data_IF_703175224316
#
_entry.id   IF_703175224316
#
_cell.length_a   1.000
_cell.length_b   1.000
_cell.length_c   1.000
_cell.angle_alpha   90.00
_cell.angle_beta   90.00
_cell.angle_gamma   90.00
#
_symmetry.space_group_name_H-M   'P 1'
#
loop_
_entity.id
_entity.type
_entity.pdbx_description
1 polymer ?
#
# COMPACT_ATOMS: atom_id res chain seq x y z
N UNK A 1 8.19 3.74 30.08
CA UNK A 1 8.49 4.75 28.90
C UNK A 1 6.97 5.40 29.13
N UNK A 2 7.41 7.03 28.97
CA UNK A 2 6.13 7.56 29.47
C UNK A 2 5.74 8.20 27.69
N UNK A 3 4.82 8.58 27.26
CA UNK A 3 4.41 9.54 25.87
C UNK A 3 5.14 10.17 25.20
N UNK A 4 5.67 11.21 25.65
CA UNK A 4 6.16 12.19 25.50
C UNK A 4 7.58 11.95 25.17
N UNK A 5 8.30 10.87 26.20
CA UNK A 5 9.77 10.41 26.18
C UNK A 5 9.55 9.38 24.64
N UNK A 6 8.86 8.90 24.80
CA UNK A 6 8.50 7.92 22.97
C UNK A 6 8.57 9.04 22.09
N UNK A 7 7.54 9.70 21.91
CA UNK A 7 7.19 10.24 21.00
C UNK A 7 9.15 11.25 20.47
N UNK A 8 9.72 11.80 21.37
CA UNK A 8 10.86 12.37 21.10
C UNK A 8 11.93 11.06 20.41
N UNK A 9 11.78 9.98 21.11
CA UNK A 9 12.96 8.92 20.89
C UNK A 9 12.26 8.83 19.00
N UNK A 10 10.94 8.25 18.93
CA UNK A 10 10.59 8.30 17.46
C UNK A 10 10.89 8.80 16.29
N UNK A 11 10.96 10.45 16.97
CA UNK A 11 11.69 11.59 16.11
C UNK A 11 12.55 11.68 16.07
N UNK A 12 13.34 11.29 16.97
CA UNK A 12 15.22 10.83 16.80
C UNK A 12 15.30 9.84 15.80
N UNK A 13 14.34 9.07 15.68
CA UNK A 13 15.03 7.49 14.78
C UNK A 13 14.20 8.28 13.21
N UNK A 14 13.06 8.92 12.91
CA UNK A 14 12.93 9.31 11.72
C UNK A 14 13.55 10.06 11.22
N UNK A 15 14.55 10.93 12.05
CA UNK A 15 15.24 11.67 11.31
C UNK A 15 16.83 10.85 11.42
N UNK A 16 17.15 10.04 12.09
CA UNK A 16 18.76 9.48 12.04
C UNK A 16 18.19 8.82 11.22
N UNK A 17 17.39 7.91 11.09
CA UNK A 17 17.41 6.36 10.77
C UNK A 17 17.87 5.26 11.37
N UNK A 18 17.93 5.69 12.36
CA UNK A 18 18.24 4.31 13.50
C UNK A 18 16.78 3.87 13.94
N UNK A 19 17.08 2.50 14.16
CA UNK A 19 15.99 1.84 14.08
C UNK A 19 14.75 2.35 15.49
N UNK A 20 14.09 1.96 15.24
CA UNK A 20 12.63 2.19 16.94
C UNK A 20 12.13 1.30 17.16
N UNK A 21 12.78 -0.29 16.88
CA UNK A 21 12.11 -1.18 17.39
C UNK A 21 12.62 -1.05 19.04
N UNK A 22 13.68 -0.86 19.52
CA UNK A 22 13.88 -0.36 21.13
C UNK A 22 12.88 0.40 21.85
N UNK A 23 11.97 1.49 20.96
CA UNK A 23 11.58 2.47 21.45
C UNK A 23 10.25 1.52 21.30
N UNK A 24 9.64 0.72 20.53
CA UNK A 24 8.25 0.34 20.25
C UNK A 24 8.20 -1.28 21.71
N UNK A 25 9.52 -1.98 22.27
CA UNK A 25 9.36 -3.19 23.10
C UNK A 25 9.04 -2.28 24.30
N UNK A 26 9.38 -1.14 24.64
CA UNK A 26 9.49 -0.60 26.00
C UNK A 26 7.98 0.02 26.11
N UNK A 27 7.64 0.47 24.92
CA UNK A 27 5.81 1.04 25.18
C UNK A 27 4.78 0.07 25.44
N UNK A 28 4.24 0.69 26.48
CA UNK A 28 2.96 -0.01 26.98
C UNK A 28 1.86 0.25 25.16
N UNK A 29 1.41 -0.90 25.14
CA UNK A 29 0.42 -0.77 23.92
C UNK A 29 -1.21 0.53 24.07
N UNK A 30 -1.31 0.58 25.53
CA UNK A 30 -2.72 1.46 25.53
C UNK A 30 -1.83 3.07 25.11
N UNK A 31 -0.65 3.26 25.45
CA UNK A 31 0.02 4.48 25.08
C UNK A 31 0.08 4.96 23.10
N UNK A 32 -0.23 3.44 22.39
CA UNK A 32 -0.11 3.47 21.08
C UNK A 32 -0.26 4.68 20.18
N UNK A 33 -1.72 4.73 20.56
CA UNK A 33 -2.86 5.76 19.87
C UNK A 33 -2.31 7.58 19.57
N UNK A 34 -2.15 7.66 21.28
CA UNK A 34 -1.61 8.80 21.46
C UNK A 34 -0.66 9.13 21.32
N UNK A 35 0.21 8.67 20.94
CA UNK A 35 2.12 8.54 20.80
C UNK A 35 1.46 8.68 19.32
N UNK A 36 0.95 8.14 18.78
CA UNK A 36 0.97 7.78 16.82
C UNK A 36 0.07 9.45 16.87
N UNK A 37 -1.00 10.13 17.51
CA UNK A 37 -1.56 11.25 17.25
C UNK A 37 -0.66 12.74 17.80
N UNK A 38 0.72 12.19 18.68
CA UNK A 38 1.57 13.29 18.81
C UNK A 38 2.57 13.33 17.62
N UNK A 39 2.96 12.37 17.06
CA UNK A 39 4.20 12.39 16.21
C UNK A 39 3.80 12.57 15.16
N UNK A 40 2.08 12.82 14.59
CA UNK A 40 1.57 13.40 13.20
C UNK A 40 1.14 14.40 13.61
N UNK A 41 0.93 15.18 14.77
CA UNK A 41 1.10 16.77 14.84
C UNK A 41 1.68 17.17 14.73
N UNK A 42 2.94 17.04 15.17
CA UNK A 42 4.23 17.41 14.81
C UNK A 42 4.69 17.19 13.42
N UNK A 43 4.64 16.36 12.48
CA UNK A 43 5.11 15.56 11.40
C UNK A 43 4.43 16.65 10.62
N UNK A 44 2.76 16.67 10.74
CA UNK A 44 1.99 17.38 9.38
C UNK A 44 1.88 18.48 9.53
N UNK A 45 1.98 19.48 11.17
CA UNK A 45 1.76 20.57 11.04
C UNK A 45 2.86 21.59 11.63
N UNK A 46 3.67 20.58 11.80
CA UNK A 46 5.50 21.49 12.27
C UNK A 46 6.42 21.91 11.47
N UNK A 47 6.08 20.16 10.19
CA UNK A 47 7.28 20.18 9.09
C UNK A 47 7.06 21.07 8.03
N UNK A 48 7.89 21.52 7.52
CA UNK A 48 7.89 21.87 5.85
C UNK A 48 7.49 20.68 5.18
N UNK A 49 6.72 21.11 3.93
CA UNK A 49 6.26 19.97 2.91
C UNK A 49 7.66 19.00 2.29
N UNK A 50 8.97 19.86 2.01
CA UNK A 50 9.97 19.11 1.22
C UNK A 50 10.21 17.83 2.06
N UNK A 51 10.28 18.62 3.91
CA UNK A 51 10.90 17.08 4.40
C UNK A 51 9.56 16.08 4.90
N UNK A 52 8.59 16.42 4.85
CA UNK A 52 7.28 15.59 4.94
C UNK A 52 7.31 14.43 3.91
N UNK A 53 7.91 14.95 2.55
CA UNK A 53 7.98 14.27 1.31
C UNK A 53 9.41 13.16 1.28
N UNK A 54 10.24 13.80 1.90
CA UNK A 54 11.10 13.14 2.35
C UNK A 54 11.18 11.93 2.88
N UNK A 55 10.49 12.28 4.17
CA UNK A 55 10.55 11.70 5.29
C UNK A 55 9.05 10.43 5.69
N UNK A 56 8.34 10.92 4.56
CA UNK A 56 7.14 10.30 4.13
C UNK A 56 6.82 8.62 4.79
N UNK A 57 7.80 7.78 4.19
CA UNK A 57 7.77 5.90 3.90
C UNK A 57 7.76 6.08 5.55
N UNK A 58 9.22 6.20 6.04
CA UNK A 58 9.49 5.92 7.14
C UNK A 58 8.69 6.55 8.33
N UNK A 59 7.84 7.81 8.46
CA UNK A 59 6.96 8.23 9.10
C UNK A 59 5.78 7.02 9.42
N UNK A 60 5.27 6.77 7.97
CA UNK A 60 4.08 6.26 7.82
C UNK A 60 4.76 4.69 8.42
N UNK A 61 6.30 4.18 8.03
CA UNK A 61 6.69 2.48 9.07
C UNK A 61 6.74 2.81 10.29
N UNK A 62 7.10 3.19 11.13
CA UNK A 62 7.27 3.71 12.05
C UNK A 62 5.96 3.82 12.85
N UNK A 63 4.76 4.59 12.46
CA UNK A 63 3.16 4.30 12.57
C UNK A 63 2.54 2.68 12.76
N UNK A 64 3.11 2.13 11.51
CA UNK A 64 2.82 0.42 11.09
C UNK A 64 3.01 -0.23 11.90
N UNK A 65 4.54 0.28 12.42
CA UNK A 65 5.00 -0.57 13.90
C UNK A 65 4.80 -0.56 14.93
N UNK A 66 3.82 0.59 15.77
CA UNK A 66 3.30 0.97 16.66
C UNK A 66 1.68 0.38 16.66
N UNK A 67 1.02 0.21 15.47
CA UNK A 67 -0.38 -0.13 15.31
C UNK A 67 -0.01 -1.93 15.18
N UNK A 68 1.23 -2.39 14.50
CA UNK A 68 0.94 -3.55 15.28
C UNK A 68 1.19 -4.77 16.41
N UNK A 69 1.61 -3.72 17.41
CA UNK A 69 1.88 -4.18 18.20
C UNK A 69 0.38 -4.08 19.46
N UNK A 70 -0.82 -3.70 18.82
CA UNK A 70 -1.95 -3.60 19.10
C UNK A 70 -3.10 -4.87 19.38
N UNK A 71 -2.91 -5.53 20.81
CA UNK A 71 -4.09 -6.39 20.70
C UNK A 71 -5.31 -5.89 20.73
N UNK A 72 -6.39 -5.59 20.11
CA UNK A 72 -7.66 -5.51 20.33
C UNK A 72 -8.55 -6.55 19.71
N UNK A 73 -9.39 -6.51 20.80
CA UNK A 73 -10.20 -7.61 21.09
C UNK A 73 -11.82 -7.94 19.67
N UNK A 74 -11.65 -6.18 19.82
CA UNK A 74 -12.53 -5.54 18.64
C UNK A 74 -12.37 -5.57 16.89
N UNK A 75 -12.60 -6.61 15.79
CA UNK A 75 -12.76 -6.46 14.89
C UNK A 75 -12.46 -4.85 14.41
N UNK A 76 -13.29 -3.86 14.81
CA UNK A 76 -13.86 -2.39 14.44
C UNK A 76 -12.48 -1.65 14.76
N UNK A 77 -11.55 -2.03 15.15
CA UNK A 77 -10.30 -1.16 15.49
C UNK A 77 -9.06 -2.21 15.64
N UNK A 78 -9.04 -3.33 14.71
CA UNK A 78 -7.62 -4.25 14.96
C UNK A 78 -6.65 -3.11 14.74
N UNK A 79 -5.74 -3.16 15.41
CA UNK A 79 -4.36 -2.28 15.23
C UNK A 79 -3.36 -3.31 13.74
N UNK A 80 -3.81 -4.81 13.64
CA UNK A 80 -3.52 -4.90 12.07
C UNK A 80 -3.83 -3.93 10.81
N UNK A 81 -5.55 -3.77 11.30
CA UNK A 81 -6.17 -2.76 10.43
C UNK A 81 -5.17 -1.52 9.78
N UNK A 82 -5.36 -0.87 11.00
CA UNK A 82 -4.98 0.62 11.12
C UNK A 82 -2.98 0.57 10.45
N UNK A 83 -2.16 -1.04 10.79
CA UNK A 83 -1.18 -1.14 10.08
C UNK A 83 -1.07 -1.00 8.64
N UNK A 84 -2.21 -2.28 8.15
CA UNK A 84 -1.94 -2.86 6.80
C UNK A 84 -2.46 -1.21 6.18
N UNK A 85 -2.97 0.02 6.59
CA UNK A 85 -3.27 0.77 5.85
C UNK A 85 -2.06 1.40 5.84
N UNK A 86 -1.25 1.83 6.96
CA UNK A 86 -0.23 2.41 6.54
C UNK A 86 0.60 1.53 5.67
N UNK A 87 0.96 0.28 5.77
CA UNK A 87 1.34 -0.69 4.45
C UNK A 87 1.31 -0.37 3.40
N UNK A 88 0.01 -0.18 3.16
CA UNK A 88 -0.78 0.02 1.84
C UNK A 88 -0.14 1.52 1.05
N UNK A 89 -0.40 2.06 1.91
CA UNK A 89 -0.46 3.51 2.15
C UNK A 89 1.14 3.84 1.37
N UNK A 90 2.17 3.22 2.30
CA UNK A 90 3.70 3.30 1.94
C UNK A 90 3.89 2.61 0.41
N UNK A 91 3.23 1.77 -0.13
CA UNK A 91 3.79 1.21 -1.10
C UNK A 91 2.55 1.92 -2.57
N UNK A 92 1.37 2.56 -2.22
CA UNK A 92 0.96 3.05 -3.32
C UNK A 92 1.56 4.50 -3.56
N UNK A 93 2.20 4.98 -2.43
CA UNK A 93 2.80 6.22 -2.31
C UNK A 93 4.31 5.76 -3.39
N UNK A 94 5.24 4.91 -3.36
CA UNK A 94 6.16 5.02 -3.52
C UNK A 94 5.90 4.11 -5.05
N UNK A 95 4.69 3.49 -5.50
CA UNK A 95 4.70 3.48 -6.92
C UNK A 95 4.09 4.16 -7.63
N UNK A 96 3.50 5.47 -6.86
CA UNK A 96 2.82 6.66 -6.69
C UNK A 96 4.11 7.40 -7.67
N UNK A 97 5.29 7.33 -6.88
CA UNK A 97 6.61 8.44 -7.47
C UNK A 97 7.45 8.11 -8.28
N UNK A 98 7.35 5.97 -8.48
CA UNK A 98 8.33 5.61 -9.22
C UNK A 98 7.08 5.71 -10.75
N UNK A 99 5.76 5.82 -10.91
CA UNK A 99 5.55 6.15 -12.32
C UNK A 99 5.54 7.61 -12.57
N UNK A 100 4.85 8.35 -11.57
CA UNK A 100 5.09 9.65 -12.01
C UNK A 100 6.57 9.94 -12.52
N UNK A 101 7.61 9.52 -11.71
CA UNK A 101 8.87 10.17 -12.19
C UNK A 101 9.32 9.62 -13.62
N UNK A 102 8.21 8.78 -14.45
CA UNK A 102 8.69 8.48 -15.66
C UNK A 102 8.01 9.52 -16.84
N UNK A 103 7.39 10.32 -16.32
CA UNK A 103 6.55 11.26 -16.65
C UNK A 103 7.94 12.14 -17.27
N UNK A 104 7.91 12.88 -18.46
CA UNK A 104 8.80 13.18 -19.08
C UNK A 104 8.61 14.93 -19.08
N UNK A 105 9.04 16.14 -17.91
CA UNK A 105 9.10 17.60 -18.27
C UNK A 105 9.48 17.80 -19.12
N UNK A 106 9.17 19.38 -20.04
CA UNK A 106 9.82 19.89 -20.92
C UNK A 106 11.01 20.16 -20.21
N UNK A 107 12.15 20.82 -21.18
CA UNK A 107 13.38 21.02 -21.28
C UNK A 107 13.38 22.56 -20.61
N UNK A 108 12.03 23.09 -20.31
CA UNK A 108 11.98 24.77 -19.76
C UNK A 108 10.85 24.88 -18.91
N UNK A 109 10.25 23.90 -17.59
CA UNK A 109 9.59 24.37 -16.83
C UNK A 109 10.32 23.87 -15.79
N UNK A 110 10.79 25.23 -15.28
CA UNK A 110 11.21 24.92 -14.04
C UNK A 110 10.58 24.37 -12.71
N UNK A 111 9.36 24.88 -12.81
CA UNK A 111 7.95 24.30 -11.36
C UNK A 111 7.04 24.03 -11.60
N UNK A 112 6.63 23.50 -12.77
CA UNK A 112 5.46 22.47 -13.37
C UNK A 112 5.92 21.28 -13.95
N UNK A 113 6.00 20.16 -13.66
CA UNK A 113 5.89 19.01 -14.58
C UNK A 113 4.96 18.03 -14.96
N UNK A 114 4.79 17.46 -15.31
CA UNK A 114 3.44 16.84 -16.03
C UNK A 114 2.93 15.72 -15.03
N UNK A 115 3.77 15.76 -13.48
CA UNK A 115 2.79 15.34 -12.63
C UNK A 115 2.07 15.94 -12.03
N UNK A 116 2.81 16.73 -11.95
CA UNK A 116 2.02 17.96 -11.02
C UNK A 116 0.54 19.07 -11.76
N UNK A 117 0.92 19.09 -13.20
CA UNK A 117 -0.04 18.96 -14.18
C UNK A 117 -1.34 18.70 -13.91
N UNK A 118 -1.06 16.91 -14.09
CA UNK A 118 -2.26 16.33 -13.95
C UNK A 118 -2.70 16.51 -12.65
N UNK A 119 -1.91 16.09 -11.50
CA UNK A 119 -2.12 16.37 -9.71
C UNK A 119 -3.86 17.86 -9.95
N UNK A 120 -3.20 19.09 -10.45
CA UNK A 120 -4.09 19.84 -10.66
C UNK A 120 -4.94 19.73 -11.58
N UNK A 121 -4.77 18.74 -12.50
CA UNK A 121 -6.32 18.55 -12.77
C UNK A 121 -7.50 17.68 -12.38
N UNK A 122 -6.79 16.73 -11.77
CA UNK A 122 -7.68 16.11 -11.14
C UNK A 122 -8.10 16.52 -9.54
N UNK A 123 -7.18 17.20 -9.08
CA UNK A 123 -7.78 17.89 -8.02
C UNK A 123 -8.90 19.35 -8.23
N UNK A 124 -8.40 19.96 -9.20
CA UNK A 124 -9.45 21.36 -9.37
C UNK A 124 -11.16 20.92 -10.30
N UNK A 125 -10.36 20.16 -11.14
CA UNK A 125 -12.17 19.70 -12.33
C UNK A 125 -12.33 18.01 -12.38
N UNK A 126 -11.07 17.31 -12.03
CA UNK A 126 -11.86 15.80 -11.61
C UNK A 126 -13.08 15.16 -11.24
N UNK A 127 -13.60 16.71 -10.00
CA UNK A 127 -14.60 16.16 -9.53
C UNK A 127 -15.92 16.53 -10.17
N UNK A 128 -15.86 17.71 -11.53
CA UNK A 128 -17.09 17.34 -12.28
C UNK A 128 -17.50 16.08 -13.38
N UNK A 129 -18.68 16.13 -13.07
CA UNK A 129 -19.39 14.88 -14.01
C UNK A 129 -18.85 14.77 -15.25
N UNK A 130 -17.98 15.33 -16.31
CA UNK A 130 -17.30 15.50 -17.36
C UNK A 130 -16.15 15.10 -17.18
N UNK A 131 -15.45 14.99 -16.22
CA UNK A 131 -13.84 14.71 -15.96
C UNK A 131 -14.05 13.14 -15.08
N UNK A 132 -15.43 12.76 -14.82
CA UNK A 132 -15.50 10.97 -13.90
C UNK A 132 -15.35 10.23 -15.45
N UNK A 133 -15.06 10.09 -16.58
CA UNK A 133 -14.61 9.61 -17.67
C UNK A 133 -13.16 9.71 -17.89
N UNK A 134 -12.17 8.92 -17.90
CA UNK A 134 -10.65 9.30 -17.89
C UNK A 134 -10.58 9.38 -19.46
N UNK A 135 -11.25 8.75 -20.29
CA UNK A 135 -10.77 9.57 -21.63
C UNK A 135 -11.07 11.01 -21.83
N UNK A 136 -12.11 12.03 -21.13
CA UNK A 136 -11.96 13.37 -21.07
C UNK A 136 -10.53 13.95 -20.44
N UNK A 137 -10.28 13.29 -19.45
CA UNK A 137 -8.68 13.45 -18.74
C UNK A 137 -7.82 13.23 -19.87
N UNK A 138 -8.35 12.40 -20.33
CA UNK A 138 -6.05 12.25 -21.68
C UNK A 138 -6.56 13.46 -22.39
N UNK A 139 -7.25 13.75 -22.89
CA UNK A 139 -7.85 14.72 -23.71
C UNK A 139 -7.32 16.27 -23.30
N UNK A 140 -7.47 16.41 -22.10
CA UNK A 140 -6.48 17.42 -21.72
C UNK A 140 -5.22 17.63 -21.23
N UNK A 141 -4.86 16.34 -21.58
CA UNK A 141 -2.95 15.98 -21.32
C UNK A 141 -2.23 16.18 -22.67
N UNK A 142 -1.05 16.77 -21.95
CA UNK A 142 -0.44 16.58 -23.31
C UNK A 142 0.21 15.13 -23.56
N UNK A 143 0.01 14.46 -24.85
CA UNK A 143 0.29 13.53 -24.99
C UNK A 143 2.02 12.63 -24.83
N UNK A 144 3.09 13.97 -25.18
CA UNK A 144 4.27 13.97 -25.09
C UNK A 144 4.69 13.94 -23.82
N UNK A 145 4.31 14.18 -23.36
CA UNK A 145 4.64 14.28 -21.71
C UNK A 145 4.78 12.94 -20.79
N UNK A 146 4.04 11.98 -21.81
CA UNK A 146 3.78 10.79 -21.18
C UNK A 146 4.42 9.59 -21.89
N UNK A 147 5.46 10.11 -23.06
CA UNK A 147 5.80 9.17 -23.40
C UNK A 147 6.97 8.37 -22.55
N UNK A 148 6.81 7.00 -22.40
CA UNK A 148 7.95 6.00 -21.75
C UNK A 148 8.23 4.73 -23.17
N UNK A 149 9.39 4.16 -23.12
CA UNK A 149 9.68 3.01 -23.67
C UNK A 149 9.07 1.82 -23.25
N UNK A 150 8.30 1.26 -23.99
CA UNK A 150 7.49 -0.05 -24.12
C UNK A 150 7.89 -0.86 -23.05
N UNK A 151 9.44 -1.42 -22.97
CA UNK A 151 9.77 -2.47 -22.37
C UNK A 151 9.98 -1.65 -20.96
N UNK A 152 10.43 -0.59 -20.65
CA UNK A 152 10.13 0.04 -19.65
C UNK A 152 8.20 -0.13 -18.94
N UNK A 153 7.59 0.20 -19.70
CA UNK A 153 6.48 -0.04 -19.17
C UNK A 153 6.17 -1.58 -18.94
N UNK A 154 6.39 -2.35 -19.72
CA UNK A 154 6.48 -4.03 -19.38
C UNK A 154 6.79 -4.05 -18.44
N UNK A 155 8.05 -3.95 -17.76
CA UNK A 155 8.67 -3.69 -16.72
C UNK A 155 8.28 -3.96 -15.35
N UNK A 156 6.94 -2.75 -15.64
CA UNK A 156 6.11 -2.10 -14.55
C UNK A 156 4.81 -2.95 -14.46
N UNK A 157 4.50 -3.63 -15.24
CA UNK A 157 3.18 -4.40 -15.61
C UNK A 157 2.52 -4.87 -13.84
N UNK A 158 3.49 -5.45 -13.28
CA UNK A 158 3.43 -5.79 -12.15
C UNK A 158 2.82 -4.92 -11.01
N UNK A 159 2.93 -3.42 -11.48
CA UNK A 159 2.78 -2.12 -10.04
C UNK A 159 1.52 -1.49 -10.77
N UNK A 160 1.34 -1.72 -11.96
CA UNK A 160 0.31 -1.30 -12.63
C UNK A 160 -1.14 -2.72 -12.33
N UNK A 161 -0.97 -3.66 -12.09
CA UNK A 161 -1.64 -5.15 -11.83
C UNK A 161 -1.81 -4.80 -9.97
N UNK A 162 -1.13 -4.58 -9.70
CA UNK A 162 -1.57 -3.82 -7.84
C UNK A 162 -2.41 -3.03 -7.54
N UNK A 163 -2.31 -1.94 -8.52
CA UNK A 163 -2.88 -0.39 -8.18
C UNK A 163 -4.54 -0.60 -8.94
N UNK A 164 -4.52 -1.49 -9.68
CA UNK A 164 -5.79 -1.90 -10.65
C UNK A 164 -6.55 -2.87 -9.46
N UNK A 165 -5.78 -4.11 -8.82
CA UNK A 165 -6.45 -5.05 -7.87
C UNK A 165 -7.14 -4.25 -6.82
N UNK A 166 -6.02 -2.92 -6.17
CA UNK A 166 -6.52 -2.22 -4.84
C UNK A 166 -7.68 -1.94 -5.25
N UNK A 167 -7.49 -0.76 -6.18
CA UNK A 167 -8.65 -0.13 -6.21
C UNK A 167 -10.00 -0.75 -6.54
N UNK A 168 -10.18 -2.05 -7.62
CA UNK A 168 -11.06 -3.16 -7.55
C UNK A 168 -11.46 -3.26 -6.32
N UNK A 169 -10.62 -3.72 -4.98
CA UNK A 169 -10.56 -4.46 -3.76
C UNK A 169 -11.44 -3.52 -2.79
N UNK A 170 -10.96 -2.02 -3.07
CA UNK A 170 -11.48 -1.22 -2.16
C UNK A 170 -12.66 -0.94 -2.71
N UNK A 171 -13.42 -0.91 -4.36
CA UNK A 171 -14.41 -0.14 -4.75
C UNK A 171 -15.32 -1.09 -4.04
N UNK A 172 -15.04 -2.59 -4.27
CA UNK A 172 -15.72 -3.99 -4.18
C UNK A 172 -16.37 -4.29 -2.66
N UNK A 173 -15.05 -3.48 -1.92
CA UNK A 173 -15.67 -3.64 -0.31
C UNK A 173 -16.80 -2.37 0.38
N UNK A 174 -16.61 -1.50 -0.19
CA UNK A 174 -17.05 -0.01 0.14
C UNK A 174 -18.70 -0.37 0.81
N UNK A 175 -19.85 -1.00 0.19
CA UNK A 175 -20.99 -1.66 0.26
C UNK A 175 -20.74 -2.21 2.01
N UNK A 176 -19.78 -2.97 1.88
CA UNK A 176 -19.71 -3.47 2.91
C UNK A 176 -19.25 -2.71 4.38
N UNK A 177 -18.06 -1.95 4.15
CA UNK A 177 -17.46 -1.02 4.91
C UNK A 177 -18.57 0.21 5.87
N UNK A 178 -19.68 0.39 4.62
CA UNK A 178 -20.42 1.79 4.72
C UNK A 178 -21.84 0.86 5.58
N UNK A 179 -22.49 -0.53 4.89
CA UNK A 179 -23.45 -1.14 5.73
C UNK A 179 -23.38 -1.76 7.16
N UNK A 180 -21.90 -2.40 6.79
CA UNK A 180 -21.39 -2.79 8.29
C UNK A 180 -20.70 -2.10 8.87
N UNK A 181 -20.68 -0.85 9.68
CA UNK A 181 -19.86 -0.55 10.89
C UNK A 181 -18.89 -1.25 11.04
N UNK A 182 -18.64 -2.48 11.15
CA UNK A 182 -17.90 -3.57 11.82
C UNK A 182 -16.64 -4.07 11.03
N UNK A 183 -17.01 -3.69 9.51
CA UNK A 183 -15.99 -4.63 8.39
C UNK A 183 -15.12 -3.48 8.29
N UNK A 184 -13.97 -4.19 8.78
CA UNK A 184 -12.47 -3.56 8.63
C UNK A 184 -11.47 -4.71 7.83
N UNK A 185 -10.74 -4.34 7.44
CA UNK A 185 -9.23 -5.68 6.62
C UNK A 185 -8.37 -4.23 6.58
N UNK A 186 -6.62 -4.82 6.56
CA UNK A 186 -6.11 -4.52 6.13
C UNK A 186 -5.94 -3.22 4.48
N UNK A 187 -5.58 -2.06 4.92
CA UNK A 187 -5.40 -1.56 3.63
C UNK A 187 -7.41 -0.70 3.45
N UNK A 188 -8.02 -1.27 3.83
CA UNK A 188 -9.44 -0.81 3.63
C UNK A 188 -10.08 0.70 4.10
N UNK A 189 -9.35 1.12 4.89
CA UNK A 189 -9.19 2.82 5.11
C UNK A 189 -8.82 3.65 4.84
N UNK A 190 -8.17 3.19 3.46
CA UNK A 190 -7.85 4.09 2.09
C UNK A 190 -9.10 4.57 1.04
N UNK A 191 -9.99 3.61 1.23
CA UNK A 191 -10.95 4.30 0.65
C UNK A 191 -11.61 5.65 0.95
N UNK A 192 -11.36 5.95 2.44
CA UNK A 192 -11.68 6.86 2.89
C UNK A 192 -10.47 8.07 3.26
N UNK A 193 -9.96 7.66 2.69
CA UNK A 193 -8.34 8.66 2.43
C UNK A 193 -8.45 9.77 1.18
N UNK A 194 -8.90 10.82 0.95
CA UNK A 194 -9.11 11.75 -0.04
C UNK A 194 -7.81 11.61 -1.19
N UNK A 195 -6.54 11.74 -0.29
CA UNK A 195 -5.48 11.67 -0.85
C UNK A 195 -4.95 10.68 -1.62
N UNK A 196 -5.34 9.10 -1.37
CA UNK A 196 -5.37 8.05 -1.12
C UNK A 196 -6.09 7.78 -2.52
N UNK A 197 -7.33 8.35 -2.60
CA UNK A 197 -8.19 8.34 -3.62
C UNK A 197 -7.85 9.12 -5.04
N UNK A 198 -7.27 10.00 -4.87
CA UNK A 198 -7.03 10.96 -6.00
C UNK A 198 -5.62 10.34 -6.68
N UNK A 199 -4.74 9.88 -5.41
CA UNK A 199 -3.35 9.14 -6.13
C UNK A 199 -3.78 7.94 -7.00
N UNK A 200 -5.15 7.30 -6.65
CA UNK A 200 -5.44 5.72 -7.44
C UNK A 200 -5.85 6.58 -8.94
N UNK A 201 -6.37 7.83 -8.58
CA UNK A 201 -7.54 8.27 -10.25
C UNK A 201 -6.01 8.57 -11.16
N UNK A 202 -5.20 9.45 -10.49
CA UNK A 202 -4.12 10.02 -11.24
C UNK A 202 -3.56 8.68 -12.04
N UNK A 203 -3.04 7.85 -10.84
CA UNK A 203 -2.19 6.26 -11.15
C UNK A 203 -2.64 5.61 -12.45
N UNK A 204 -4.31 5.48 -12.34
CA UNK A 204 -5.16 5.15 -13.59
C UNK A 204 -5.36 5.75 -14.88
N UNK A 205 -5.30 7.20 -14.60
CA UNK A 205 -4.45 8.05 -15.99
C UNK A 205 -3.59 7.90 -16.56
N UNK A 206 -2.68 7.70 -15.61
CA UNK A 206 -0.77 7.39 -16.23
C UNK A 206 -1.10 5.66 -16.99
N UNK A 207 -1.82 4.56 -16.18
CA UNK A 207 -1.78 3.17 -17.18
C UNK A 207 -2.86 3.59 -18.24
N UNK A 208 -3.65 4.07 -17.96
CA UNK A 208 -5.06 4.43 -19.26
C UNK A 208 -3.55 4.96 -20.43
N UNK A 209 -2.89 5.72 -20.31
CA UNK A 209 -2.06 6.63 -21.32
C UNK A 209 -1.54 5.37 -21.87
N UNK A 210 -0.57 5.27 -20.69
CA UNK A 210 0.55 3.85 -21.44
C UNK A 210 0.02 2.66 -21.92
N UNK A 211 -1.27 2.22 -22.14
CA UNK A 211 -1.69 1.23 -22.12
C UNK A 211 -2.20 1.69 -24.22
N UNK A 212 -2.55 2.72 -24.14
CA UNK A 212 -2.65 3.58 -25.50
C UNK A 212 -1.14 3.50 -26.27
N UNK A 213 -0.12 3.15 -25.59
CA UNK A 213 1.51 3.07 -26.81
C UNK A 213 1.58 1.93 -26.38
N UNK A 214 1.46 0.57 -25.18
CA UNK A 214 1.44 -0.77 -25.17
C UNK A 214 0.74 -1.48 -24.66
N UNK A 215 -0.15 -1.89 -25.33
CA UNK A 215 -1.18 -2.83 -24.43
C UNK A 215 -0.52 -3.54 -23.17
N UNK A 216 0.41 -4.53 -23.98
CA UNK A 216 1.04 -4.90 -22.75
C UNK A 216 1.71 -4.88 -21.42
N UNK A 217 1.13 -3.79 -21.03
CA UNK A 217 1.13 -3.48 -19.93
C UNK A 217 0.38 -2.89 -18.88
N UNK A 218 -0.77 -3.05 -19.29
CA UNK A 218 -2.11 -2.88 -18.86
C UNK A 218 -2.60 -3.89 -17.91
N UNK A 219 -3.43 -3.98 -16.63
CA UNK A 219 -3.42 -4.64 -16.17
C UNK A 219 -4.39 -6.13 -16.48
N UNK A 220 -4.29 -6.94 -16.07
CA UNK A 220 -5.40 -8.00 -16.52
C UNK A 220 -6.51 -8.35 -15.84
N UNK A 221 -7.48 -8.40 -16.04
CA UNK A 221 -9.03 -8.67 -15.52
C UNK A 221 -9.78 -10.02 -16.00
N UNK A 222 -10.19 -10.91 -14.96
CA UNK A 222 -11.07 -12.03 -15.42
C UNK A 222 -12.44 -11.67 -15.31
N UNK A 223 -12.58 -11.21 -16.94
CA UNK A 223 -13.81 -10.05 -16.71
C UNK A 223 -15.17 -10.97 -16.99
N UNK A 224 -16.27 -10.99 -16.25
CA UNK A 224 -17.28 -12.02 -17.02
C UNK A 224 -18.14 -11.19 -17.88
N UNK A 225 -18.02 -9.57 -18.61
CA UNK A 225 -18.83 -9.22 -19.77
C UNK A 225 -17.44 -8.87 -20.59
N UNK A 226 -18.04 -9.17 -22.20
CA UNK A 226 -16.68 -9.14 -22.85
C UNK A 226 -16.25 -7.69 -23.36
N UNK A 227 -17.11 -6.95 -23.32
CA UNK A 227 -16.88 -5.42 -23.55
C UNK A 227 -16.63 -4.57 -22.73
N UNK A 228 -16.42 -4.70 -21.27
CA UNK A 228 -16.25 -4.00 -20.01
C UNK A 228 -15.43 -3.57 -20.23
N UNK A 229 -14.81 -2.07 -19.86
CA UNK A 229 -13.41 -1.13 -19.66
C UNK A 229 -13.42 -0.89 -18.13
N UNK A 230 -12.54 -2.07 -18.01
CA UNK A 230 -12.35 -2.45 -15.87
C UNK A 230 -11.97 -0.52 -15.78
N UNK A 231 -10.76 -0.18 -16.39
CA UNK A 231 -9.83 1.13 -16.28
C UNK A 231 -10.90 2.69 -16.17
N UNK A 232 -12.08 2.23 -16.92
CA UNK A 232 -12.55 3.07 -17.44
C UNK A 232 -13.63 3.24 -16.08
N UNK A 233 -14.41 2.09 -15.79
CA UNK A 233 -15.11 1.63 -14.49
C UNK A 233 -14.71 2.48 -13.27
N UNK A 234 -13.63 1.57 -13.08
CA UNK A 234 -13.03 1.81 -11.69
C UNK A 234 -12.35 3.50 -11.81
N UNK A 235 -12.31 4.11 -12.53
CA UNK A 235 -11.82 5.85 -12.57
C UNK A 235 -13.35 6.17 -12.39
N UNK A 236 -14.46 6.15 -12.68
CA UNK A 236 -15.49 6.58 -12.43
C UNK A 236 -16.32 6.17 -11.18
N UNK A 237 -16.01 4.96 -10.47
CA UNK A 237 -16.90 5.17 -9.06
C UNK A 237 -15.51 5.73 -8.15
N UNK A 238 -14.25 5.70 -8.66
CA UNK A 238 -13.17 6.50 -7.83
C UNK A 238 -14.06 7.98 -7.89
N UNK A 239 -13.48 8.48 -8.79
CA UNK A 239 -14.33 9.45 -8.86
C UNK A 239 -15.52 10.40 -8.08
N UNK A 240 -16.88 9.34 -8.20
CA UNK A 240 -17.66 9.28 -7.39
C UNK A 240 -17.62 9.19 -6.04
N UNK A 241 -16.55 8.31 -5.57
CA UNK A 241 -16.61 8.08 -4.29
C UNK A 241 -15.82 9.63 -3.59
N UNK A 242 -14.64 10.23 -4.61
CA UNK A 242 -14.37 11.63 -3.78
C UNK A 242 -15.73 12.34 -3.84
N UNK A 243 -16.64 12.49 -4.71
CA UNK A 243 -17.30 13.95 -4.31
C UNK A 243 -18.54 13.53 -4.17
N UNK A 244 -19.15 12.12 -4.24
CA UNK A 244 -20.71 12.03 -3.94
C UNK A 244 -20.33 12.10 -2.43
N UNK A 245 -20.84 12.09 -1.34
CA UNK A 245 -21.84 11.76 0.15
C UNK A 245 -22.09 10.23 -0.30
N UNK A 246 -21.07 9.16 -0.23
CA UNK A 246 -21.40 7.98 -0.29
C UNK A 246 -23.03 7.28 -0.43
N UNK A 247 -23.47 7.83 -1.48
CA UNK A 247 -24.87 7.76 -1.98
C UNK A 247 -25.14 6.40 -2.18
N UNK A 248 -26.39 5.94 -1.98
CA UNK A 248 -26.61 4.69 -2.06
C UNK A 248 -27.11 4.02 -3.67
N UNK A 249 -26.75 4.84 -4.27
CA UNK A 249 -26.50 4.78 -6.15
C UNK A 249 -25.10 3.88 -5.93
N UNK A 250 -24.38 4.80 -5.41
CA UNK A 250 -22.99 4.72 -5.91
C UNK A 250 -22.72 3.14 -4.97
N UNK A 251 -23.19 2.78 -3.68
CA UNK A 251 -22.83 1.57 -3.02
C UNK A 251 -23.62 0.37 -3.78
N UNK A 252 -24.94 0.50 -4.62
CA UNK A 252 -25.39 -0.32 -5.49
C UNK A 252 -24.53 -0.06 -6.53
N UNK A 253 -23.88 0.70 -7.53
CA UNK A 253 -23.15 0.14 -8.59
C UNK A 253 -21.39 -0.55 -7.90
N UNK A 254 -21.07 -0.05 -6.23
CA UNK A 254 -20.11 -1.61 -5.98
C UNK A 254 -20.51 -2.56 -5.95
N UNK A 255 -21.88 -2.75 -5.47
CA UNK A 255 -22.37 -4.17 -5.16
C UNK A 255 -22.21 -4.82 -6.54
N UNK A 256 -22.31 -4.22 -7.82
CA UNK A 256 -22.26 -5.30 -9.13
C UNK A 256 -21.27 -5.66 -9.40
N UNK A 257 -19.67 -4.89 -8.76
CA UNK A 257 -18.85 -5.51 -9.50
C UNK A 257 -18.19 -6.80 -9.78
N UNK A 258 -18.36 -7.55 -8.22
CA UNK A 258 -18.20 -8.85 -8.63
C UNK A 258 -18.97 -9.70 -9.64
N UNK A 259 -20.14 -9.17 -10.12
CA UNK A 259 -20.66 -9.65 -11.05
C UNK A 259 -20.39 -9.83 -12.90
N UNK A 260 -19.51 -8.55 -12.76
CA UNK A 260 -18.88 -7.90 -14.04
C UNK A 260 -16.91 -8.61 -13.98
N UNK A 261 -16.39 -8.46 -12.86
CA UNK A 261 -15.45 -8.78 -12.88
C UNK A 261 -14.99 -9.69 -11.72
N UNK A 262 -13.99 -10.25 -11.54
CA UNK A 262 -13.17 -11.39 -10.26
C UNK A 262 -12.56 -10.05 -9.57
N UNK A 263 -13.07 -10.56 -8.27
CA UNK A 263 -12.15 -9.48 -7.33
C UNK A 263 -11.25 -10.33 -6.65
N UNK A 264 -10.06 -9.96 -7.08
CA UNK A 264 -9.38 -10.81 -6.19
C UNK A 264 -8.80 -9.67 -4.90
N UNK A 265 -8.30 -11.42 -4.40
CA UNK A 265 -8.20 -11.39 -2.46
C UNK A 265 -7.19 -10.43 -2.80
N UNK A 266 -6.21 -9.79 -1.63
CA UNK A 266 -5.18 -8.85 -1.16
C UNK A 266 -4.72 -9.25 0.06
N UNK A 267 -3.84 -9.71 0.41
CA UNK A 267 -3.10 -9.71 1.13
C UNK A 267 -2.43 -8.48 1.59
N UNK A 268 -2.82 -7.80 2.46
CA UNK A 268 -2.42 -6.07 2.46
C UNK A 268 -1.79 -6.48 3.98
N UNK A 269 -1.61 -7.78 4.81
CA UNK A 269 -1.37 -7.41 6.28
C UNK A 269 0.42 -8.13 6.20
N UNK A 270 1.07 -7.52 7.27
CA UNK A 270 2.46 -7.99 7.20
C UNK A 270 2.39 -8.78 8.46
N UNK A 271 2.67 -10.33 8.47
CA UNK A 271 2.73 -10.77 9.78
C UNK A 271 3.14 -10.24 10.96
N UNK A 272 2.34 -10.10 12.15
CA UNK A 272 2.80 -9.77 13.57
C UNK A 272 3.33 -11.48 14.41
N UNK A 273 4.90 -11.14 14.15
CA UNK A 273 5.76 -12.10 14.68
C UNK A 273 6.42 -11.65 15.86
N UNK A 274 7.39 -12.56 16.48
CA UNK A 274 8.27 -12.14 17.72
C UNK A 274 7.77 -11.14 18.44
N UNK A 275 8.88 -10.50 18.70
CA UNK A 275 8.42 -9.08 19.73
C UNK A 275 8.17 -7.62 19.27
N UNK A 276 7.87 -7.85 17.85
CA UNK A 276 6.60 -7.15 17.21
C UNK A 276 5.32 -7.75 17.39
N UNK A 277 4.51 -8.83 17.58
CA UNK A 277 3.59 -9.63 17.95
C UNK A 277 2.83 -8.79 19.12
N UNK A 278 1.88 -8.41 18.92
CA UNK A 278 0.49 -8.31 20.45
C UNK A 278 0.37 -9.17 21.49
N UNK A 279 1.10 -10.61 21.16
CA UNK A 279 1.33 -11.03 22.28
C UNK A 279 2.59 -11.23 23.25
N UNK A 280 3.61 -10.61 22.91
CA UNK A 280 4.51 -9.61 23.44
C UNK A 280 3.76 -9.21 25.14
N UNK A 281 2.22 -8.61 24.31
CA UNK A 281 2.44 -7.49 25.47
C UNK A 281 1.18 -8.24 26.22
N UNK A 282 0.29 -9.68 25.78
CA UNK A 282 0.01 -10.38 26.83
C UNK A 282 0.02 -11.65 27.78
N UNK A 283 1.50 -11.46 27.36
CA UNK A 283 2.09 -12.47 28.46
C UNK A 283 2.60 -12.31 29.39
N UNK A 284 2.18 -12.43 30.87
CA UNK A 284 2.85 -12.19 32.33
C UNK A 284 4.74 -12.35 32.02
N UNK A 285 5.14 -11.34 32.66
CA UNK A 285 6.91 -11.45 32.97
C UNK A 285 7.09 -11.80 34.00
N UNK A 286 8.45 -12.54 34.05
CA UNK A 286 9.49 -12.37 32.75
C UNK A 286 9.18 -13.53 31.50
N UNK A 287 9.51 -13.16 30.67
CA UNK A 287 9.38 -13.88 29.30
C UNK A 287 10.68 -14.65 29.35
N UNK A 288 10.51 -15.51 29.20
CA UNK A 288 11.85 -17.18 28.99
C UNK A 288 11.84 -17.00 27.08
N UNK A 289 12.84 -17.25 26.59
CA UNK A 289 13.28 -16.87 25.38
C UNK A 289 14.87 -18.06 24.63
N UNK A 290 14.66 -18.75 24.34
CA UNK A 290 15.67 -19.53 23.79
C UNK A 290 16.30 -19.33 22.72
N UNK A 291 17.76 -19.80 21.79
CA UNK A 291 18.50 -19.31 21.23
C UNK A 291 17.90 -20.16 20.54
N UNK A 292 17.74 -19.52 19.00
CA UNK A 292 16.97 -19.77 17.88
C UNK A 292 15.71 -20.85 17.58
N UNK A 293 14.98 -20.46 18.61
CA UNK A 293 13.89 -20.97 18.73
C UNK A 293 12.55 -19.97 18.59
N UNK A 294 11.46 -20.18 18.05
CA UNK A 294 10.46 -18.99 18.15
C UNK A 294 9.56 -19.53 18.78
N UNK A 295 9.16 -18.56 20.04
CA UNK A 295 8.63 -19.04 21.05
C UNK A 295 7.28 -18.69 20.80
N UNK A 296 6.19 -20.55 21.05
CA UNK A 296 4.84 -20.63 20.82
C UNK A 296 3.84 -19.40 21.24
N UNK A 297 4.04 -18.72 22.68
CA UNK A 297 3.95 -18.04 23.04
C UNK A 297 3.50 -16.29 22.34
N UNK A 298 4.79 -16.25 21.28
CA UNK A 298 4.00 -15.46 20.48
C UNK A 298 3.62 -15.26 18.99
N UNK A 299 2.96 -16.46 18.97
CA UNK A 299 2.47 -16.69 17.66
C UNK A 299 0.98 -16.01 18.20
N UNK A 300 1.09 -15.15 16.84
CA UNK A 300 -0.20 -14.26 17.05
C UNK A 300 -1.10 -14.61 15.51
N UNK A 301 -2.11 -14.63 15.49
CA UNK A 301 -3.24 -14.65 14.25
C UNK A 301 -4.36 -13.44 14.22
N UNK A 302 -3.94 -12.54 13.66
CA UNK A 302 -4.88 -11.70 13.59
C UNK A 302 -5.76 -12.07 12.42
N UNK A 303 -7.26 -12.43 13.45
CA UNK A 303 -8.15 -11.94 12.45
C UNK A 303 -8.86 -11.00 11.83
N UNK A 304 -8.92 -10.95 10.65
CA UNK A 304 -8.97 -10.12 8.91
C UNK A 304 -10.36 -10.24 8.27
N UNK A 305 -11.19 -9.89 8.25
CA UNK A 305 -12.41 -9.79 7.39
C UNK A 305 -11.47 -10.16 6.05
N UNK A 306 -12.35 -10.26 5.47
CA UNK A 306 -12.10 -10.58 3.31
C UNK A 306 -13.49 -10.02 2.97
N UNK A 307 -13.24 -9.82 1.55
CA UNK A 307 -14.83 -9.43 1.05
C UNK A 307 -15.21 -10.48 0.41
N UNK A 308 -16.77 -10.71 0.58
CA UNK A 308 -17.85 -11.31 0.61
C UNK A 308 -17.30 -11.41 -1.29
N UNK A 309 -17.17 -12.86 -1.84
CA UNK A 309 -17.05 -12.86 -3.55
C UNK A 309 -15.20 -12.82 -3.62
N UNK A 310 -14.87 -12.01 -2.82
CA UNK A 310 -13.25 -12.22 -3.50
C UNK A 310 -12.48 -13.22 -3.61
N UNK A 311 -11.36 -13.75 -4.73
CA UNK A 311 -11.14 -15.15 -4.65
C UNK A 311 -9.27 -15.00 -4.45
N UNK A 312 -9.16 -16.12 -3.53
CA UNK A 312 -7.75 -16.00 -3.32
C UNK A 312 -6.96 -16.22 -4.80
N UNK A 313 -6.67 -16.08 -5.61
CA UNK A 313 -6.09 -16.69 -6.66
C UNK A 313 -4.58 -16.64 -6.53
N UNK A 314 -3.58 -16.72 -5.29
CA UNK A 314 -2.77 -17.07 -4.73
C UNK A 314 -2.14 -18.04 -3.08
N UNK A 315 -3.51 -18.58 -3.15
CA UNK A 315 -3.79 -19.30 -2.00
C UNK A 315 -2.73 -20.54 -2.40
N UNK A 316 -1.85 -20.59 -1.20
CA UNK A 316 -0.50 -21.98 -1.27
C UNK A 316 0.27 -21.07 -1.72
N UNK A 317 0.39 -19.78 -2.40
CA UNK A 317 1.53 -19.09 -2.85
C UNK A 317 2.00 -18.14 -1.74
N UNK A 318 3.57 -18.21 -2.11
CA UNK A 318 4.73 -17.21 -1.06
C UNK A 318 3.94 -15.61 -2.63
N UNK A 319 3.72 -14.67 -1.91
CA UNK A 319 3.73 -13.37 -2.13
C UNK A 319 5.14 -12.88 -2.43
N UNK A 320 6.11 -11.92 -3.19
CA UNK A 320 6.54 -10.86 -3.02
C UNK A 320 6.13 -9.82 -2.58
N UNK A 321 7.04 -9.06 -1.46
CA UNK A 321 6.00 -8.05 -0.87
C UNK A 321 6.74 -6.66 -1.55
N UNK A 322 7.27 -6.37 -2.47
CA UNK A 322 8.35 -5.44 -3.14
C UNK A 322 7.75 -5.50 -4.58
N UNK A 323 6.83 -7.00 -5.25
CA UNK A 323 6.53 -6.85 -6.14
C UNK A 323 5.45 -7.25 -6.77
N UNK A 324 4.98 -7.77 -5.30
CA UNK A 324 3.44 -8.40 -5.55
C UNK A 324 3.12 -9.36 -6.45
N UNK A 325 4.26 -10.05 -7.16
CA UNK A 325 4.12 -11.28 -7.74
C UNK A 325 4.50 -12.88 -7.29
N UNK A 326 3.97 -13.68 -7.32
CA UNK A 326 3.55 -14.80 -6.94
C UNK A 326 5.40 -16.01 -6.85
N UNK A 327 5.49 -16.33 -6.12
CA UNK A 327 7.16 -16.87 -6.08
C UNK A 327 6.53 -18.50 -6.00
N UNK A 328 5.93 -18.73 -6.78
CA UNK A 328 5.60 -20.56 -6.27
C UNK A 328 5.19 -20.85 -4.98
N UNK A 329 4.96 -22.31 -4.70
CA UNK A 329 4.76 -22.51 -3.63
C UNK A 329 5.32 -22.21 -2.58
N UNK A 330 4.48 -22.08 -1.35
CA UNK A 330 4.98 -21.92 0.14
C UNK A 330 6.02 -23.03 0.63
N UNK A 331 6.47 -24.00 0.08
CA UNK A 331 7.01 -25.45 0.64
C UNK A 331 8.22 -25.40 -0.11
N UNK A 332 8.28 -24.47 -1.74
CA UNK A 332 9.33 -24.70 -2.12
C UNK A 332 10.62 -23.75 -1.54
N UNK A 333 11.95 -24.02 -1.46
CA UNK A 333 13.20 -23.15 -0.89
C UNK A 333 13.27 -22.78 -2.36
N UNK A 334 13.89 -21.50 -2.42
CA UNK A 334 14.59 -21.06 -3.44
C UNK A 334 15.62 -19.75 -2.78
N UNK A 335 17.14 -20.07 -3.09
CA UNK A 335 18.07 -19.52 -3.20
C UNK A 335 17.98 -17.86 -3.62
N UNK A 336 17.03 -17.86 -3.99
CA UNK A 336 17.27 -16.52 -4.61
C UNK A 336 16.08 -15.42 -3.75
N UNK A 337 15.67 -15.59 -2.77
CA UNK A 337 14.67 -14.98 -1.80
C UNK A 337 16.13 -14.47 -0.72
N UNK A 338 15.17 -13.29 -0.17
CA UNK A 338 15.26 -12.66 1.22
C UNK A 338 14.17 -12.56 2.26
N UNK A 339 14.21 -12.73 2.94
CA UNK A 339 13.40 -12.87 4.03
C UNK A 339 13.38 -11.76 5.05
N UNK A 340 12.46 -11.18 5.68
CA UNK A 340 12.38 -9.65 6.87
C UNK A 340 12.75 -10.34 8.11
N UNK A 341 13.25 -10.08 8.81
CA UNK A 341 13.58 -10.23 10.21
C UNK A 341 12.42 -9.75 11.22
N UNK A 342 11.79 -9.15 11.16
CA UNK A 342 10.50 -8.42 11.73
C UNK A 342 9.33 -9.18 11.45
N UNK A 343 8.60 -9.16 10.14
CA UNK A 343 7.77 -9.62 9.56
C UNK A 343 7.81 -10.59 8.71
N UNK A 344 8.55 -11.40 8.58
CA UNK A 344 9.01 -12.80 7.81
C UNK A 344 7.92 -12.54 6.26
N UNK A 345 8.01 -11.31 5.93
CA UNK A 345 7.76 -11.13 4.39
C UNK A 345 9.11 -11.69 3.60
N UNK A 346 8.66 -11.76 2.46
CA UNK A 346 9.52 -12.14 1.43
C UNK A 346 10.03 -11.29 0.18
N UNK A 347 11.08 -11.70 -0.37
CA UNK A 347 11.13 -11.04 -1.50
C UNK A 347 12.32 -11.16 -2.10
N UNK A 348 11.92 -11.43 -3.54
CA UNK A 348 13.61 -11.82 -4.77
C UNK A 348 14.58 -10.91 -4.61
N UNK A 349 15.76 -11.51 -4.56
CA UNK A 349 17.04 -10.65 -4.43
C UNK A 349 17.47 -9.72 -5.82
N UNK A 350 16.77 -10.51 -7.33
CA UNK A 350 17.23 -10.29 -7.99
C UNK A 350 15.84 -9.57 -8.34
N UNK A 351 15.74 -8.68 -9.19
CA UNK A 351 14.38 -8.31 -9.93
C UNK A 351 14.26 -9.27 -11.29
N UNK A 352 12.95 -10.08 -11.94
CA UNK A 352 12.55 -10.89 -13.00
C UNK A 352 13.18 -10.20 -14.15
N UNK A 353 12.98 -9.16 -14.80
CA UNK A 353 13.34 -7.51 -15.31
C UNK A 353 14.15 -7.25 -14.81
N UNK A 354 15.63 -6.81 -15.67
CA UNK A 354 16.64 -5.87 -15.35
C UNK A 354 16.28 -4.43 -16.52
N UNK A 355 16.25 -3.47 -15.99
CA UNK A 355 16.10 -2.21 -16.37
C UNK A 355 16.88 -1.33 -15.73
N UNK A 356 17.43 -0.35 -15.99
CA UNK A 356 18.04 0.96 -15.05
C UNK A 356 16.58 1.57 -14.31
N UNK A 357 15.48 1.08 -14.31
CA UNK A 357 14.04 2.05 -14.01
C UNK A 357 13.53 0.92 -12.76
N UNK A 358 13.89 -0.64 -13.18
CA UNK A 358 13.44 -1.76 -12.06
C UNK A 358 14.36 -1.95 -11.24
N UNK A 359 15.42 -2.00 -12.11
CA UNK A 359 16.78 -1.38 -10.39
C UNK A 359 16.42 -0.07 -9.46
N UNK A 360 16.14 0.70 -9.60
CA UNK A 360 15.86 1.90 -9.42
C UNK A 360 14.79 1.93 -7.95
N UNK A 361 13.56 1.64 -8.68
CA UNK A 361 12.65 0.40 -7.84
C UNK A 361 13.20 -0.14 -6.63
N UNK A 362 13.93 -1.29 -7.11
CA UNK A 362 14.36 -2.03 -6.07
C UNK A 362 14.99 -1.50 -5.29
N UNK A 363 16.19 -0.57 -5.48
CA UNK A 363 17.23 0.36 -4.17
C UNK A 363 16.47 0.88 -3.24
N UNK A 364 15.09 1.30 -3.41
CA UNK A 364 13.87 2.19 -2.31
C UNK A 364 13.77 0.75 -1.48
N UNK A 365 14.22 -0.80 -1.49
CA UNK A 365 13.90 -1.54 -0.89
C UNK A 365 15.40 -2.82 -0.46
N UNK A 366 16.51 -2.00 -1.17
CA UNK A 366 17.56 -2.83 -0.74
C UNK A 366 18.07 -3.45 0.70
N UNK A 367 17.74 -2.00 1.77
CA UNK A 367 18.07 -2.47 3.06
C UNK A 367 17.09 -2.76 3.99
N UNK A 368 15.96 -2.88 3.77
CA UNK A 368 14.66 -2.62 4.54
C UNK A 368 13.66 -3.23 4.18
N UNK A 369 12.41 -4.29 4.43
CA UNK A 369 11.48 -4.79 4.05
C UNK A 369 10.36 -3.28 4.36
N UNK A 370 9.32 -3.57 4.15
CA UNK A 370 8.06 -2.45 3.76
C UNK A 370 7.47 -2.32 5.37
N UNK A 371 7.77 -3.24 6.51
CA UNK A 371 7.70 -2.89 7.63
C UNK A 371 8.94 -2.37 8.74
N UNK A 372 10.10 -2.03 8.16
CA UNK A 372 11.36 -1.59 8.14
C UNK A 372 12.30 -2.40 8.67
N UNK A 373 11.88 -4.09 9.17
CA UNK A 373 12.80 -4.83 9.02
C UNK A 373 14.06 -5.14 8.10
N UNK A 374 15.09 -5.43 9.17
CA UNK A 374 16.56 -6.02 7.55
C UNK A 374 16.07 -7.16 6.63
N UNK A 375 16.59 -7.52 5.96
CA UNK A 375 16.28 -8.50 5.10
C UNK A 375 17.65 -9.44 5.60
N UNK A 376 17.22 -10.54 5.42
CA UNK A 376 18.04 -11.85 5.61
C UNK A 376 18.51 -12.42 4.31
N UNK A 377 19.39 -12.97 4.14
CA UNK A 377 19.05 -14.29 2.80
C UNK A 377 19.13 -15.34 3.17
N UNK A 378 17.83 -16.05 3.02
CA UNK A 378 17.62 -17.60 3.16
C UNK A 378 19.43 -18.41 2.20
N UNK A 379 20.15 -18.11 3.12
CA UNK A 379 21.11 -19.47 3.21
C UNK A 379 20.59 -20.55 2.99
N UNK A 380 20.63 -21.32 2.19
CA UNK A 380 19.94 -23.01 2.09
C UNK A 380 21.99 -23.19 3.16
N UNK A 381 21.46 -23.87 3.98
CA UNK A 381 22.36 -24.65 5.03
C UNK A 381 22.40 -25.96 4.88
#
# INVERSE_FOLDING_TARGET
MSANYAQTMLEYCLVSGNDWWDVIIGLRPNLIDSVCEKITETFMNKQQLELQQKWLSRFLTIKASLYRCLNTSSANNSGQCKAGDFYTLIMLNAIATTLKSLLRPRDNQENEGPAENLSLLIQNKGNDMQYMKVDTILINLDNKDFCVEPQILQSFQHLHQWIADLTLYLLASLPQQCHHNQFRFPGGGLIFDTKALNTLRELLVIIRFWGLINSGCLPVFTKMENDLDVISLLFKLLSKTVTERLDEKLLDECCLLPNQVLIPHLDLCLKAIGVASPALFTNALPLQFDYFSEPSFLKFTAKTHSIDGAVNCYAGRRIDVVRYVGLGASNQESSNLRSCSRCNAVSLLKPIMRSPATRAWDQRWIKNCLCGGHWRVNTTS
#
